data_IF_767998456525
#
_entry.id   IF_767998456525
#
_cell.length_a   1.000
_cell.length_b   1.000
_cell.length_c   1.000
_cell.angle_alpha   90.00
_cell.angle_beta   90.00
_cell.angle_gamma   90.00
#
_symmetry.space_group_name_H-M   'P 1'
#
loop_
_entity.id
_entity.type
_entity.pdbx_description
1 polymer ?
#
# COMPACT_ATOMS: atom_id res chain seq x y z
N UNK A 1 21.09 0.70 -13.49
CA UNK A 1 21.24 2.18 -12.54
C UNK A 1 19.40 2.14 -12.18
N UNK A 2 18.64 2.37 -13.00
CA UNK A 2 16.93 2.52 -12.65
C UNK A 2 16.18 1.27 -11.75
N UNK A 3 17.07 -0.10 -12.14
CA UNK A 3 16.48 -1.39 -11.62
C UNK A 3 16.86 -1.51 -10.20
N UNK A 4 17.93 -1.05 -10.00
CA UNK A 4 18.60 -0.64 -8.48
C UNK A 4 17.49 0.50 -7.39
N UNK A 5 16.88 1.22 -8.28
CA UNK A 5 16.19 2.52 -7.72
C UNK A 5 14.95 1.35 -7.45
N UNK A 6 14.11 1.03 -8.34
CA UNK A 6 13.08 0.01 -8.72
C UNK A 6 13.13 -0.85 -7.41
N UNK A 7 13.97 -1.87 -7.31
CA UNK A 7 14.54 -2.39 -5.93
C UNK A 7 14.18 -1.69 -4.66
N UNK A 8 15.20 -0.94 -4.50
CA UNK A 8 15.30 0.06 -3.59
C UNK A 8 13.69 0.78 -2.98
N UNK A 9 12.85 1.00 -3.93
CA UNK A 9 11.49 1.88 -3.90
C UNK A 9 10.84 0.33 -3.59
N UNK A 10 10.63 -0.70 -3.90
CA UNK A 10 10.07 -1.46 -3.73
C UNK A 10 10.00 -2.36 -1.88
N UNK A 11 11.67 -2.12 -1.85
CA UNK A 11 11.85 -2.27 0.16
C UNK A 11 11.17 -1.40 0.57
N UNK A 12 11.33 -0.46 0.13
CA UNK A 12 11.17 1.15 1.24
C UNK A 12 9.64 1.10 0.99
N UNK A 13 8.67 0.66 -0.10
CA UNK A 13 7.46 0.51 0.24
C UNK A 13 6.81 -0.11 1.14
N UNK A 14 7.73 -1.51 0.72
CA UNK A 14 7.24 -2.53 1.74
C UNK A 14 7.46 -2.47 2.99
N UNK A 15 8.73 -2.04 3.82
CA UNK A 15 8.43 -1.83 5.33
C UNK A 15 7.51 -0.45 5.26
N UNK A 16 7.10 0.22 4.81
CA UNK A 16 6.34 1.04 5.04
C UNK A 16 4.87 0.91 5.42
N UNK A 17 4.93 -0.26 4.25
CA UNK A 17 3.48 -0.99 4.37
C UNK A 17 3.29 -1.62 5.75
N UNK A 18 4.47 -2.55 5.91
CA UNK A 18 4.84 -3.15 7.15
C UNK A 18 4.21 -2.53 8.64
N UNK A 19 4.57 -1.05 8.78
CA UNK A 19 4.59 -0.43 9.57
C UNK A 19 3.31 0.55 9.64
N UNK A 20 2.56 0.60 8.74
CA UNK A 20 1.67 1.33 8.57
C UNK A 20 0.48 0.19 8.84
N UNK A 21 0.61 -1.21 8.62
CA UNK A 21 0.00 -2.26 8.80
C UNK A 21 0.09 -2.60 10.06
N UNK A 22 1.18 -2.07 10.83
CA UNK A 22 1.20 -2.68 12.49
C UNK A 22 0.39 -1.14 13.12
N UNK A 23 0.19 -0.07 12.85
CA UNK A 23 -0.34 0.83 13.05
C UNK A 23 -2.10 0.97 12.80
N UNK A 24 -2.46 0.35 12.13
CA UNK A 24 -4.01 -0.08 11.30
C UNK A 24 -4.23 -1.02 12.48
N UNK A 25 -3.48 -1.91 13.27
CA UNK A 25 -3.95 -2.87 14.40
C UNK A 25 -4.44 -2.50 15.49
N UNK A 26 -3.42 -1.62 15.81
CA UNK A 26 -3.64 -0.75 17.21
C UNK A 26 -4.18 0.66 16.84
N UNK A 27 -4.67 1.03 16.00
CA UNK A 27 -5.18 2.19 15.03
C UNK A 27 -6.59 2.24 16.61
N UNK A 28 -7.51 1.45 16.79
CA UNK A 28 -8.49 1.62 17.28
C UNK A 28 -8.54 1.84 18.91
N UNK A 29 -7.16 1.45 19.61
CA UNK A 29 -6.94 2.26 20.69
C UNK A 29 -6.65 3.34 20.55
N UNK A 30 -6.12 4.39 19.90
CA UNK A 30 -5.83 5.38 19.53
C UNK A 30 -7.24 6.24 19.22
N UNK A 31 -7.90 5.61 18.40
CA UNK A 31 -9.44 6.86 18.08
C UNK A 31 -10.21 5.96 19.39
N UNK A 32 -10.77 5.20 20.18
CA UNK A 32 -11.35 5.29 21.38
C UNK A 32 -10.93 6.15 21.93
N UNK A 33 -9.46 7.13 22.61
CA UNK A 33 -9.11 7.43 23.57
C UNK A 33 -9.72 9.44 22.68
N UNK A 34 -9.83 9.21 21.68
CA UNK A 34 -9.86 10.86 20.70
C UNK A 34 -12.32 10.42 20.78
N UNK A 35 -12.61 9.67 21.39
CA UNK A 35 -14.05 9.79 22.25
C UNK A 35 -14.89 8.89 20.48
N UNK A 36 -14.47 8.53 19.70
CA UNK A 36 -14.93 7.58 18.69
C UNK A 36 -15.09 6.26 18.27
N UNK A 37 -16.09 5.52 18.80
CA UNK A 37 -16.59 4.50 18.82
C UNK A 37 -16.04 3.67 17.54
N UNK A 38 -14.98 2.73 17.28
CA UNK A 38 -15.29 2.09 16.56
C UNK A 38 -16.10 0.97 16.50
N UNK A 39 -17.18 0.79 15.71
CA UNK A 39 -17.67 -0.86 15.70
C UNK A 39 -17.36 -1.67 15.37
N UNK A 40 -16.52 -1.92 14.46
CA UNK A 40 -15.77 -3.30 14.13
C UNK A 40 -14.10 -3.57 14.21
N UNK A 41 -13.96 -3.35 15.35
CA UNK A 41 -12.00 -3.24 15.35
C UNK A 41 -11.73 -4.53 14.54
N UNK A 42 -12.38 -6.00 14.36
CA UNK A 42 -12.10 -6.63 13.42
C UNK A 42 -11.90 -6.32 12.29
N UNK A 43 -12.33 -5.61 11.38
CA UNK A 43 -11.86 -5.36 10.40
C UNK A 43 -10.53 -4.28 10.00
N UNK A 44 -10.16 -3.52 11.02
CA UNK A 44 -8.88 -2.71 10.76
C UNK A 44 -8.28 -3.75 11.47
N UNK A 45 -8.19 -4.89 12.25
CA UNK A 45 -7.20 -5.49 12.52
C UNK A 45 -6.62 -6.31 10.89
N UNK A 46 -7.69 -6.78 10.38
CA UNK A 46 -7.95 -7.40 9.03
C UNK A 46 -6.98 -6.79 7.96
N UNK A 47 -7.44 -5.53 7.95
CA UNK A 47 -7.00 -4.96 6.92
C UNK A 47 -5.07 -4.36 7.53
N UNK A 48 -4.77 -3.86 8.72
CA UNK A 48 -3.91 -3.61 9.03
C UNK A 48 -2.74 -5.05 8.78
N UNK A 49 -3.26 -6.96 8.70
CA UNK A 49 -3.01 -7.91 8.58
C UNK A 49 -2.63 -7.89 7.21
N UNK A 50 -3.73 -7.60 6.08
CA UNK A 50 -3.33 -7.26 4.69
C UNK A 50 -2.45 -6.61 4.77
N UNK A 51 -1.64 -5.26 5.15
CA UNK A 51 -1.17 -4.39 4.75
C UNK A 51 0.05 -5.18 5.03
N UNK A 52 0.18 -5.71 6.55
CA UNK A 52 1.65 -5.89 6.61
C UNK A 52 2.13 -7.31 5.52
N UNK A 53 1.15 -8.22 5.12
CA UNK A 53 2.08 -9.27 3.87
C UNK A 53 1.47 -8.33 2.58
N UNK A 54 1.24 -7.93 2.42
CA UNK A 54 1.35 -7.06 1.09
C UNK A 54 3.04 -6.36 1.44
N UNK A 55 3.02 -5.64 2.40
CA UNK A 55 4.35 -4.99 2.82
C UNK A 55 5.75 -6.35 2.59
N UNK A 56 5.31 -7.32 3.36
CA UNK A 56 6.46 -8.50 3.04
C UNK A 56 6.52 -8.94 1.41
N UNK A 57 5.34 -9.25 0.95
CA UNK A 57 5.05 -9.33 -0.72
C UNK A 57 6.19 -8.74 -1.37
N UNK A 58 5.96 -7.21 -1.40
CA UNK A 58 6.42 -6.14 -1.85
C UNK A 58 8.21 -6.23 -1.53
N UNK A 59 8.87 -6.50 -0.32
CA UNK A 59 9.80 -6.56 0.21
C UNK A 59 10.42 -8.20 -0.90
N UNK A 60 9.88 -9.28 -0.75
CA UNK A 60 9.98 -10.19 -1.15
C UNK A 60 10.36 -9.63 -3.14
N UNK A 61 9.20 -9.48 -3.63
CA UNK A 61 9.38 -9.32 -5.30
C UNK A 61 10.70 -8.78 -5.55
N UNK A 62 11.22 -7.17 -4.51
CA UNK A 62 12.52 -6.88 -4.64
C UNK A 62 13.70 -7.54 -5.15
N UNK A 63 14.02 -8.87 -4.84
CA UNK A 63 15.06 -9.88 -4.92
C UNK A 63 14.60 -10.38 -6.06
N UNK A 64 13.61 -10.82 -6.86
CA UNK A 64 13.84 -10.95 -8.25
C UNK A 64 12.52 -10.70 -9.31
N UNK A 65 12.66 -9.63 -9.11
CA UNK A 65 11.33 -8.38 -9.91
C UNK A 65 10.86 -9.11 -11.50
N UNK A 66 11.82 -9.77 -12.13
CA UNK A 66 11.28 -10.88 -13.52
C UNK A 66 9.97 -11.69 -13.12
N UNK A 67 11.06 -12.47 -12.19
CA UNK A 67 9.98 -13.68 -11.58
C UNK A 67 8.55 -12.89 -10.72
N UNK A 68 8.99 -12.47 -10.04
CA UNK A 68 7.91 -11.62 -8.77
C UNK A 68 7.24 -10.59 -9.51
N UNK A 69 7.32 -10.17 -10.91
CA UNK A 69 6.19 -9.17 -10.99
C UNK A 69 5.00 -8.91 -11.47
N UNK A 70 4.17 -10.51 -10.97
CA UNK A 70 3.32 -10.18 -10.52
C UNK A 70 2.52 -9.85 -9.44
N UNK A 71 2.99 -10.15 -7.86
CA UNK A 71 3.15 -9.48 -7.16
C UNK A 71 3.12 -7.70 -6.93
N UNK A 72 4.11 -7.11 -7.85
CA UNK A 72 4.09 -6.08 -8.17
C UNK A 72 2.69 -5.44 -8.43
N UNK A 73 2.01 -6.15 -9.80
CA UNK A 73 1.15 -5.80 -10.76
C UNK A 73 -0.13 -6.02 -9.65
N UNK A 74 -0.23 -7.16 -8.76
CA UNK A 74 -0.94 -7.27 -7.85
C UNK A 74 -1.39 -5.47 -6.81
N UNK A 75 0.07 -5.47 -6.29
CA UNK A 75 0.33 -4.62 -5.10
C UNK A 75 0.00 -2.83 -6.10
N UNK A 76 0.19 -2.97 -7.08
CA UNK A 76 -0.45 -1.81 -8.05
C UNK A 76 -2.02 -2.04 -7.93
N UNK A 77 -2.63 -2.55 -8.83
CA UNK A 77 -3.86 -3.07 -8.57
C UNK A 77 -4.25 -2.41 -7.31
N UNK A 78 -4.53 -3.36 -6.54
CA UNK A 78 -4.84 -3.10 -4.79
C UNK A 78 -4.78 -1.62 -4.40
N UNK A 79 -3.36 -1.17 -5.09
CA UNK A 79 -3.60 0.69 -4.50
C UNK A 79 -4.61 1.23 -5.23
N UNK A 80 -5.03 0.96 -6.43
CA UNK A 80 -5.82 1.74 -7.43
C UNK A 80 -7.18 1.79 -6.65
N UNK A 81 -7.44 0.27 -5.70
CA UNK A 81 -9.02 -0.05 -5.58
C UNK A 81 -8.98 0.81 -4.28
N UNK A 82 -7.68 0.76 -3.41
CA UNK A 82 -7.71 1.33 -1.64
C UNK A 82 -8.23 2.95 -2.11
N UNK A 83 -6.87 3.50 -3.07
CA UNK A 83 -7.26 4.54 -3.34
C UNK A 83 -8.76 5.32 -3.38
N UNK A 84 -9.37 4.61 -4.51
CA UNK A 84 -11.05 5.10 -4.69
C UNK A 84 -11.93 4.67 -3.33
N UNK A 85 -11.44 3.72 -2.60
CA UNK A 85 -12.22 3.44 -1.31
C UNK A 85 -12.07 5.15 -0.24
N UNK A 86 -10.45 5.02 -0.25
CA UNK A 86 -10.13 5.75 0.70
C UNK A 86 -10.70 7.44 0.61
N UNK A 87 -10.73 7.53 -0.71
CA UNK A 87 -10.78 8.88 -1.60
C UNK A 87 -12.59 9.20 -1.09
N UNK A 88 -13.03 8.13 -1.10
CA UNK A 88 -14.39 8.10 -1.30
C UNK A 88 -15.06 8.39 1.02
N UNK A 89 -14.03 7.66 1.39
CA UNK A 89 -14.34 7.51 2.90
C UNK A 89 -13.84 8.68 3.36
N UNK A 90 -12.99 9.62 2.92
CA UNK A 90 -12.34 11.02 2.90
C UNK A 90 -13.79 11.74 3.03
N UNK A 91 -14.28 11.87 2.31
CA UNK A 91 -15.50 12.58 1.95
C UNK A 91 -16.29 12.55 2.57
N UNK A 92 -16.57 11.37 3.01
CA UNK A 92 -18.04 11.20 3.78
C UNK A 92 -17.85 10.72 5.53
N UNK A 93 -16.16 11.06 5.68
CA UNK A 93 -15.81 10.61 7.05
C UNK A 93 -14.84 11.66 7.75
N UNK A 94 -15.66 13.18 7.65
CA UNK A 94 -14.92 14.39 7.70
C UNK A 94 -14.03 14.37 8.95
N UNK A 95 -14.39 13.74 10.28
CA UNK A 95 -13.56 13.18 11.24
C UNK A 95 -12.17 12.98 10.69
N UNK A 96 -12.29 12.55 9.98
CA UNK A 96 -10.90 11.46 9.39
C UNK A 96 -10.17 11.52 8.15
N UNK A 97 -10.65 12.81 7.58
CA UNK A 97 -10.36 13.23 5.87
C UNK A 97 -8.77 13.73 5.67
N UNK A 98 -8.77 14.38 7.18
CA UNK A 98 -6.96 14.23 6.75
C UNK A 98 -5.94 12.53 6.65
N UNK A 99 -6.31 12.18 7.47
CA UNK A 99 -6.00 10.84 7.33
C UNK A 99 -6.57 9.89 6.02
N UNK A 100 -7.43 10.03 5.98
CA UNK A 100 -7.67 9.08 4.88
C UNK A 100 -7.50 9.99 3.34
N UNK A 101 -7.46 11.04 3.28
CA UNK A 101 -6.84 11.82 2.38
C UNK A 101 -5.44 11.90 2.17
N UNK A 102 -4.43 11.81 3.35
CA UNK A 102 -2.89 11.08 3.36
C UNK A 102 -2.76 9.39 2.52
N UNK A 103 -3.47 8.61 3.28
CA UNK A 103 -3.28 7.22 2.77
C UNK A 103 -4.35 7.13 1.28
N UNK A 104 -5.05 7.68 0.87
CA UNK A 104 -5.15 7.77 -0.82
C UNK A 104 -4.23 8.12 -1.86
N UNK A 105 -4.01 9.58 -1.04
CA UNK A 105 -2.67 10.11 -2.26
C UNK A 105 -1.15 9.43 -1.77
N UNK A 106 -0.81 8.75 -0.61
CA UNK A 106 -0.01 7.72 -0.54
C UNK A 106 -0.15 6.61 -1.68
N UNK A 107 -0.72 5.72 -1.63
CA UNK A 107 -1.42 4.49 -2.73
C UNK A 107 -1.43 5.13 -4.00
N UNK A 108 -1.88 6.60 -4.21
CA UNK A 108 -2.27 6.69 -6.00
C UNK A 108 -0.21 7.00 -6.33
N UNK A 109 0.21 7.93 -5.39
CA UNK A 109 2.17 8.12 -5.79
C UNK A 109 2.35 7.02 -5.76
N UNK A 110 2.55 5.91 -4.98
CA UNK A 110 3.13 4.61 -4.68
C UNK A 110 2.85 3.93 -6.13
N UNK A 111 1.64 3.68 -6.35
CA UNK A 111 1.50 3.37 -7.37
C UNK A 111 1.76 3.52 -8.68
N UNK A 112 1.69 5.02 -8.88
CA UNK A 112 2.20 5.81 -10.29
C UNK A 112 3.96 5.37 -9.95
N UNK A 113 4.90 5.87 -9.13
CA UNK A 113 6.13 5.38 -8.89
C UNK A 113 6.57 4.59 -9.35
N UNK A 114 6.23 2.86 -9.01
CA UNK A 114 5.96 1.93 -9.10
C UNK A 114 6.10 1.52 -10.52
N UNK A 115 4.52 1.73 -11.52
CA UNK A 115 4.66 1.86 -12.70
C UNK A 115 5.61 2.76 -13.46
N UNK A 116 5.85 3.60 -13.00
CA UNK A 116 6.75 4.90 -13.84
C UNK A 116 8.23 4.06 -14.13
N UNK A 117 8.49 3.58 -12.73
CA UNK A 117 10.20 2.85 -12.34
C UNK A 117 9.71 1.18 -13.72
N UNK A 118 8.88 0.54 -13.32
CA UNK A 118 8.59 -0.60 -14.32
C UNK A 118 8.44 -0.74 -15.61
N UNK A 119 8.35 0.74 -16.10
CA UNK A 119 8.59 1.56 -17.09
C UNK A 119 10.00 1.93 -17.58
N UNK A 120 10.66 2.22 -17.01
CA UNK A 120 12.02 2.90 -16.95
C UNK A 120 12.81 1.48 -17.56
N UNK A 121 12.32 0.32 -16.69
CA UNK A 121 13.08 -0.96 -16.81
C UNK A 121 12.46 -1.82 -17.66
N UNK A 122 11.90 -1.36 -18.45
CA UNK A 122 11.17 -2.75 -19.30
C UNK A 122 10.36 -3.81 -18.56
N UNK A 123 10.09 -3.79 -17.77
CA UNK A 123 9.46 -4.70 -17.11
C UNK A 123 7.68 -4.58 -17.15
N UNK A 124 7.39 -3.91 -17.83
CA UNK A 124 6.12 -3.68 -18.11
C UNK A 124 5.36 -4.65 -19.80
N UNK A 125 6.57 -4.78 -20.49
CA UNK A 125 6.32 -5.99 -21.68
C UNK A 125 6.74 -6.79 -21.69
N UNK A 126 7.61 -7.54 -20.99
CA UNK A 126 8.66 -8.86 -21.08
C UNK A 126 7.18 -9.84 -21.52
N UNK A 127 7.47 -10.24 -22.34
CA UNK A 127 6.83 -11.66 -22.61
C UNK A 127 7.11 -12.69 -21.81
N UNK A 128 5.81 -13.53 -21.51
CA UNK A 128 6.54 -14.65 -20.96
C UNK A 128 7.18 -15.35 -21.93
N UNK A 129 8.98 -15.59 -22.06
CA UNK A 129 9.41 -16.50 -22.44
C UNK A 129 9.41 -17.74 -21.56
#
# INVERSE_FOLDING_TARGET
>A
MPEKILKGFLIFAGVFEIILGFLFIFIHLIIENIGITITIPLFNQLGGVETILLGILLCYSARDIKRYRHIIFASIALRFIMFFFDFYAAITIPVMFGILLFASLYDLLSALITLLLLWKNNYLFLKKE
#
